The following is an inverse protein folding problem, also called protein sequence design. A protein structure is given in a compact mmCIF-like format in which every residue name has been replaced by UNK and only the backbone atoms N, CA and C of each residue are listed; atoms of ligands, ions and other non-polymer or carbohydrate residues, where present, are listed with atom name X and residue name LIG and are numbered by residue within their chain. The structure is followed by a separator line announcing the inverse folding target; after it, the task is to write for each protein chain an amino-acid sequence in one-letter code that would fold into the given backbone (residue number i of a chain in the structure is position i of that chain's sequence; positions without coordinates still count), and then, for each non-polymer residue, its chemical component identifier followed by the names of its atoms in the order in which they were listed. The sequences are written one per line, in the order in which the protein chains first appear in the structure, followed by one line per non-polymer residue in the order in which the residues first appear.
data_IF_950688849106
#
_entry.id   IF_950688849106
#
_cell.length_a   1.000
_cell.length_b   1.000
_cell.length_c   1.000
_cell.angle_alpha   90.00
_cell.angle_beta   90.00
_cell.angle_gamma   90.00
#
_symmetry.space_group_name_H-M   'P 1'
#
loop_
_entity.id
_entity.type
_entity.pdbx_description
1 polymer ?
#
# COMPACT_ATOMS: atom_id res chain seq x y z
N UNK A 1 -2.91 14.93 12.81
CA UNK A 1 -2.58 14.18 12.15
C UNK A 1 -3.30 13.14 11.76
N UNK A 2 -2.87 12.08 13.30
CA UNK A 2 -3.87 10.91 13.42
C UNK A 2 -5.53 10.89 13.27
N UNK A 3 -6.37 12.13 13.78
CA UNK A 3 -7.89 12.42 13.56
C UNK A 3 -8.17 12.63 12.28
N UNK A 4 -7.04 13.38 11.61
CA UNK A 4 -7.10 13.57 10.00
C UNK A 4 -7.45 12.17 9.18
N UNK A 5 -6.61 10.75 9.08
CA UNK A 5 -6.65 9.95 8.94
C UNK A 5 -7.96 8.96 9.60
N UNK A 6 -8.32 9.16 11.02
CA UNK A 6 -9.62 8.54 10.94
C UNK A 6 -10.61 9.32 10.65
N UNK A 7 -11.11 10.51 10.77
CA UNK A 7 -12.07 11.17 10.04
C UNK A 7 -12.47 10.96 8.15
N UNK A 8 -11.20 10.64 7.96
CA UNK A 8 -10.91 10.21 6.41
C UNK A 8 -11.65 9.03 6.56
N UNK A 9 -11.20 8.02 7.47
CA UNK A 9 -11.89 6.82 6.89
C UNK A 9 -13.23 6.47 7.26
N UNK A 10 -14.12 7.71 7.92
CA UNK A 10 -15.62 7.68 8.19
C UNK A 10 -16.11 7.76 6.95
N UNK A 11 -15.73 8.71 6.37
CA UNK A 11 -16.10 9.62 5.11
C UNK A 11 -15.76 8.46 3.65
N UNK A 12 -14.99 8.19 3.32
CA UNK A 12 -14.12 7.17 2.51
C UNK A 12 -13.99 6.13 2.53
N UNK A 13 -14.31 5.49 3.55
CA UNK A 13 -14.56 4.04 3.76
C UNK A 13 -12.93 3.20 3.98
N UNK A 14 -11.69 4.39 4.28
CA UNK A 14 -10.32 3.39 3.94
C UNK A 14 -9.53 4.58 5.06
N UNK A 15 -9.35 3.76 6.34
CA UNK A 15 -8.47 5.01 7.97
C UNK A 15 -6.94 4.97 6.98
N UNK A 16 -6.61 6.26 6.97
CA UNK A 16 -4.91 6.70 6.52
C UNK A 16 -4.09 6.51 8.21
N UNK A 17 -3.16 5.50 8.60
CA UNK A 17 -2.14 6.21 9.57
C UNK A 17 -1.76 7.41 9.79
N UNK A 18 -1.47 7.62 10.83
CA UNK A 18 -0.88 8.78 10.80
C UNK A 18 0.14 8.84 10.69
N UNK A 19 1.18 8.26 10.01
CA UNK A 19 2.37 8.04 9.51
C UNK A 19 2.22 7.96 8.15
N UNK A 20 1.19 7.88 7.02
CA UNK A 20 0.71 8.09 6.10
C UNK A 20 0.32 9.83 5.61
N UNK A 21 -0.48 10.58 6.58
CA UNK A 21 -0.38 12.27 6.73
C UNK A 21 0.56 12.74 7.16
N UNK A 22 1.85 12.59 7.58
CA UNK A 22 2.79 12.89 8.60
C UNK A 22 3.55 12.85 7.11
N UNK A 23 4.19 11.67 5.98
CA UNK A 23 4.47 11.46 5.00
C UNK A 23 4.42 12.33 3.78
N UNK A 24 2.95 12.47 3.78
CA UNK A 24 2.04 13.37 2.79
C UNK A 24 2.72 14.86 3.00
N UNK A 25 2.53 15.46 4.12
CA UNK A 25 2.96 16.96 4.31
C UNK A 25 4.42 17.15 4.60
N UNK A 26 5.53 16.27 4.57
CA UNK A 26 6.57 15.94 4.67
C UNK A 26 7.07 15.62 2.41
N UNK A 27 6.37 15.93 1.94
CA UNK A 27 6.81 15.55 0.66
C UNK A 27 7.56 14.00 0.68
N UNK A 28 7.45 12.94 1.52
CA UNK A 28 8.28 11.94 1.94
C UNK A 28 7.17 10.44 1.08
N UNK A 29 6.84 10.75 -0.02
CA UNK A 29 5.82 9.71 -0.70
C UNK A 29 6.77 9.66 -2.30
N UNK A 30 6.13 8.14 -2.81
CA UNK A 30 6.59 8.40 -4.46
C UNK A 30 5.27 10.06 -5.41
N UNK A 31 5.62 10.29 -6.35
CA UNK A 31 4.57 10.94 -7.12
C UNK A 31 3.73 11.03 -7.24
N UNK A 32 3.44 9.44 -7.65
CA UNK A 32 2.09 8.58 -8.20
C UNK A 32 1.63 8.36 -6.84
N UNK A 33 1.94 8.25 -5.41
CA UNK A 33 1.28 8.45 -4.37
C UNK A 33 0.61 9.35 -3.71
N UNK A 34 1.54 10.88 -3.84
CA UNK A 34 0.93 12.35 -3.95
C UNK A 34 0.17 12.44 -4.65
N UNK A 35 0.27 12.39 -5.82
CA UNK A 35 -1.09 12.71 -7.01
C UNK A 35 -2.55 12.00 -6.48
N UNK A 36 -2.42 10.25 -5.61
CA UNK A 36 -3.52 9.56 -5.14
C UNK A 36 -3.86 10.63 -3.82
N UNK A 37 -3.27 10.46 -3.08
CA UNK A 37 -3.80 11.14 -2.09
C UNK A 37 -4.18 12.57 -1.71
N UNK A 38 -3.32 13.69 -2.67
CA UNK A 38 -4.15 15.23 -3.13
C UNK A 38 -5.42 15.44 -2.84
N UNK A 39 -6.08 14.79 -4.26
CA UNK A 39 -7.37 15.06 -4.15
C UNK A 39 -8.81 14.68 -3.27
N UNK A 40 -7.95 13.79 -2.48
CA UNK A 40 -8.42 12.80 -1.07
C UNK A 40 -8.77 13.88 0.03
N UNK A 41 -7.08 14.40 0.54
CA UNK A 41 -7.39 15.04 1.36
C UNK A 41 -7.79 16.30 1.08
N UNK A 42 -7.76 17.00 -0.09
CA UNK A 42 -8.51 18.45 -0.36
C UNK A 42 -9.75 18.11 -0.59
N UNK A 43 -10.18 17.20 -1.13
CA UNK A 43 -11.88 16.97 -0.62
C UNK A 43 -12.61 17.40 1.20
N UNK A 44 -11.72 16.25 1.62
CA UNK A 44 -11.26 16.48 3.00
C UNK A 44 -11.64 17.23 3.51
N UNK A 45 -10.67 18.43 3.28
CA UNK A 45 -10.37 19.45 4.14
C UNK A 45 -11.41 20.74 3.67
N UNK A 46 -12.11 20.94 2.53
CA UNK A 46 -13.29 21.37 2.26
C UNK A 46 -14.35 21.12 3.07
N UNK A 47 -14.63 19.55 3.15
CA UNK A 47 -15.81 18.83 3.82
C UNK A 47 -15.58 19.36 4.96
N UNK A 48 -14.58 19.86 5.51
CA UNK A 48 -14.40 19.64 7.53
C UNK A 48 -14.81 21.29 7.54
N UNK A 49 -14.39 22.13 6.60
CA UNK A 49 -14.22 23.79 6.48
C UNK A 49 -15.73 24.17 6.56
N UNK A 50 -16.58 23.25 5.40
CA UNK A 50 -18.28 23.84 5.51
C UNK A 50 -18.96 23.32 6.54
N UNK A 51 -18.54 22.34 7.65
CA UNK A 51 -19.16 21.82 8.54
C UNK A 51 -18.76 22.45 9.31
N UNK A 52 -17.77 23.47 9.74
CA UNK A 52 -16.93 24.41 10.68
C UNK A 52 -17.87 25.72 10.61
N UNK A 53 -18.35 26.40 9.79
CA UNK A 53 -18.98 27.53 9.08
C UNK A 53 -20.20 27.63 9.58
N UNK A 54 -20.97 26.45 9.55
CA UNK A 54 -22.57 26.53 9.97
C UNK A 54 -22.46 26.84 12.06
N UNK A 55 -21.20 26.34 12.65
CA UNK A 55 -21.60 26.73 14.26
C UNK A 55 -20.91 28.37 14.42
N UNK A 56 -21.25 29.02 13.38
CA UNK A 56 -20.91 30.63 13.88
C UNK A 56 -22.16 31.34 13.99
N UNK A 57 -23.37 30.74 14.29
CA UNK A 57 -24.51 31.40 14.35
C UNK A 57 -25.26 30.83 16.00
N UNK A 58 -25.12 32.19 17.00
CA UNK A 58 -26.29 31.95 18.29
C UNK A 58 -27.41 31.91 17.91
N UNK A 59 -28.19 30.47 18.20
CA UNK A 59 -29.49 30.37 18.87
C UNK A 59 -29.54 28.66 19.24
N UNK A 60 -30.43 28.66 19.83
CA UNK A 60 -30.71 27.19 20.56
C UNK A 60 -31.95 26.15 19.91
N UNK A 61 -31.23 25.10 19.65
CA UNK A 61 -32.36 24.00 19.71
C UNK A 61 -31.21 22.85 19.59
N UNK A 62 -31.51 21.59 20.74
CA UNK A 62 -30.74 20.55 20.84
C UNK A 62 -31.10 18.99 19.91
N UNK A 63 -31.57 19.32 18.80
CA UNK A 63 -31.96 18.02 18.36
C UNK A 63 -31.90 18.21 16.65
N UNK A 64 -31.41 17.76 16.13
CA UNK A 64 -31.29 16.85 14.85
C UNK A 64 -29.59 16.94 14.62
N UNK A 65 -29.05 16.28 14.58
CA UNK A 65 -27.91 15.37 14.11
C UNK A 65 -28.31 15.50 12.48
N UNK A 66 -28.13 15.68 11.56
CA UNK A 66 -28.02 14.67 10.33
C UNK A 66 -27.25 13.53 10.18
N UNK A 67 -27.62 12.64 11.01
CA UNK A 67 -27.01 11.55 11.10
C UNK A 67 -26.79 11.44 9.41
N UNK A 68 -25.87 11.65 8.88
CA UNK A 68 -25.45 11.76 7.14
C UNK A 68 -24.90 10.46 7.32
N UNK A 69 -25.88 9.41 7.15
CA UNK A 69 -25.97 7.85 6.86
C UNK A 69 -25.27 7.77 5.55
N UNK A 70 -24.45 7.94 5.27
CA UNK A 70 -23.20 6.75 4.58
C UNK A 70 -22.99 5.50 5.29
N UNK A 71 -24.23 4.93 5.64
CA UNK A 71 -23.93 3.15 6.17
C UNK A 71 -22.47 2.86 5.26
N UNK A 72 -21.06 2.89 5.83
CA UNK A 72 -20.12 2.76 5.34
C UNK A 72 -19.94 1.20 4.49
N UNK A 73 -20.23 1.07 3.34
CA UNK A 73 -19.97 0.18 2.31
C UNK A 73 -19.05 -0.86 2.73
N UNK A 74 -19.94 -2.26 3.57
CA UNK A 74 -19.09 -2.92 4.30
C UNK A 74 -17.61 -3.72 3.34
N UNK A 75 -17.53 -3.50 2.05
CA UNK A 75 -16.40 -4.37 1.56
C UNK A 75 -15.21 -3.67 1.61
N UNK A 76 -14.43 -2.99 2.26
CA UNK A 76 -13.17 -2.18 1.89
C UNK A 76 -12.25 -1.92 2.88
N UNK A 77 -12.54 -2.37 4.08
CA UNK A 77 -11.92 -2.42 4.99
C UNK A 77 -10.77 -2.65 4.68
N UNK A 78 -9.63 -1.99 4.82
CA UNK A 78 -8.20 -2.37 4.47
C UNK A 78 -7.68 -3.36 5.47
N UNK A 79 -7.22 -4.71 4.98
CA UNK A 79 -6.26 -5.66 5.97
C UNK A 79 -5.97 -5.06 7.19
N UNK A 80 -5.70 -5.22 8.20
CA UNK A 80 -5.04 -5.24 9.32
C UNK A 80 -3.62 -6.20 8.91
N UNK A 81 -2.29 -5.05 9.03
CA UNK A 81 -1.10 -5.27 8.95
C UNK A 81 -0.58 -6.44 10.15
N UNK A 82 -0.15 -8.18 9.64
CA UNK A 82 0.43 -9.18 10.63
C UNK A 82 1.71 -8.46 10.38
N UNK A 83 2.17 -8.69 12.54
CA UNK A 83 3.47 -8.56 12.61
C UNK A 83 4.31 -9.55 12.66
N UNK A 84 5.40 -9.55 12.05
CA UNK A 84 6.35 -11.39 12.11
C UNK A 84 6.72 -10.96 13.08
N UNK A 85 6.78 -11.97 14.48
CA UNK A 85 7.50 -12.28 15.42
C UNK A 85 9.07 -12.59 15.15
N UNK A 86 9.95 -12.46 15.77
CA UNK A 86 11.45 -12.24 15.72
C UNK A 86 12.12 -13.77 15.23
N UNK A 87 11.36 -14.55 16.25
CA UNK A 87 11.71 -16.17 15.68
C UNK A 87 11.10 -16.55 14.31
N UNK A 88 10.17 -16.14 14.48
CA UNK A 88 9.67 -16.34 12.96
C UNK A 88 10.31 -15.81 11.38
N UNK A 89 11.00 -14.54 12.05
CA UNK A 89 11.50 -13.41 10.74
C UNK A 89 12.75 -14.55 10.71
N UNK A 90 13.59 -14.97 11.79
CA UNK A 90 15.03 -15.66 11.49
C UNK A 90 14.35 -17.21 10.93
N UNK A 91 13.65 -17.87 10.98
CA UNK A 91 12.94 -18.95 10.35
C UNK A 91 13.25 -18.99 8.80
N UNK A 92 12.12 -17.42 8.42
CA UNK A 92 11.93 -17.16 6.97
C UNK A 92 13.53 -16.68 6.26
N UNK A 93 14.47 -16.02 7.19
CA UNK A 93 15.98 -16.19 6.61
C UNK A 93 16.56 -17.17 6.32
N UNK A 94 16.45 -17.97 7.26
CA UNK A 94 17.07 -19.52 6.97
C UNK A 94 16.40 -20.12 5.87
N UNK A 95 15.30 -19.96 5.57
CA UNK A 95 14.93 -20.41 4.49
C UNK A 95 14.82 -19.59 3.25
N UNK A 96 15.06 -18.53 3.66
CA UNK A 96 15.34 -18.07 2.05
C UNK A 96 16.54 -17.88 1.69
N UNK A 97 18.01 -17.94 2.30
CA UNK A 97 18.97 -18.56 2.54
C UNK A 97 19.14 -20.07 1.00
N UNK A 98 18.30 -20.86 2.02
CA UNK A 98 18.28 -22.19 0.92
C UNK A 98 17.62 -22.41 0.07
N UNK A 99 16.34 -21.42 -0.22
CA UNK A 99 15.61 -21.19 -2.04
C UNK A 99 14.93 -20.09 -1.74
N UNK A 100 15.34 -19.24 -2.39
CA UNK A 100 14.58 -17.68 -2.55
C UNK A 100 13.35 -17.64 -3.56
N UNK A 101 13.18 -18.71 -4.31
CA UNK A 101 12.14 -19.14 -4.30
C UNK A 101 10.93 -20.18 -4.53
N UNK A 102 10.68 -20.74 -3.30
CA UNK A 102 9.86 -21.34 -2.88
C UNK A 102 8.82 -21.50 -3.88
N UNK A 103 8.15 -22.69 -4.01
CA UNK A 103 6.81 -23.11 -4.88
C UNK A 103 5.72 -23.02 -3.58
N UNK A 104 5.11 -23.32 -4.65
CA UNK A 104 3.55 -23.11 -3.71
C UNK A 104 3.25 -24.11 -2.60
N UNK A 105 3.89 -24.62 -2.52
CA UNK A 105 4.09 -26.61 -1.51
C UNK A 105 4.62 -26.19 -0.83
N UNK A 106 6.02 -25.86 -1.17
CA UNK A 106 7.13 -25.11 0.21
C UNK A 106 6.65 -24.54 0.91
N UNK A 107 5.70 -23.18 0.88
CA UNK A 107 5.54 -22.04 0.94
C UNK A 107 4.38 -22.52 1.77
N UNK A 108 3.45 -23.46 1.30
CA UNK A 108 2.44 -24.17 2.39
C UNK A 108 3.07 -24.20 3.93
N UNK A 109 4.20 -25.61 3.21
CA UNK A 109 5.17 -26.18 4.49
C UNK A 109 5.25 -24.89 5.34
N UNK A 110 5.98 -24.49 5.11
CA UNK A 110 6.43 -23.26 6.01
C UNK A 110 5.86 -22.22 6.21
N UNK A 111 4.40 -22.31 5.97
CA UNK A 111 3.12 -21.56 6.52
C UNK A 111 2.69 -22.71 7.91
N UNK A 112 2.60 -23.79 7.24
CA UNK A 112 2.39 -24.42 8.61
C UNK A 112 3.43 -24.87 9.70
N UNK A 113 4.34 -24.92 9.83
CA UNK A 113 5.59 -24.98 10.30
C UNK A 113 5.67 -23.55 11.59
N UNK A 114 4.96 -22.61 10.81
CA UNK A 114 5.44 -21.15 11.30
C UNK A 114 4.07 -20.80 12.01
N UNK A 115 3.00 -21.05 11.60
CA UNK A 115 1.82 -21.03 12.34
C UNK A 115 1.13 -19.35 11.77
N UNK A 116 1.42 -19.66 10.01
CA UNK A 116 1.29 -18.40 9.80
C UNK A 116 0.48 -18.84 8.15
N UNK A 117 0.01 -17.37 7.76
CA UNK A 117 -0.96 -17.70 6.85
C UNK A 117 -0.04 -17.57 5.78
N UNK A 118 -0.31 -18.76 4.40
CA UNK A 118 0.11 -18.41 3.19
C UNK A 118 0.41 -17.44 2.88
N UNK A 119 0.08 -16.87 2.20
CA UNK A 119 -0.29 -15.45 1.88
C UNK A 119 0.70 -14.42 2.26
N UNK A 120 0.74 -14.15 3.77
CA UNK A 120 1.89 -13.23 4.89
C UNK A 120 2.81 -13.98 4.29
N UNK A 121 3.69 -15.39 4.48
CA UNK A 121 5.05 -16.13 3.34
C UNK A 121 5.07 -15.77 2.41
N UNK A 122 3.94 -15.87 1.50
CA UNK A 122 3.99 -15.52 -0.13
C UNK A 122 4.91 -13.86 0.09
N UNK A 123 3.77 -13.17 0.61
CA UNK A 123 4.24 -11.57 0.37
C UNK A 123 6.07 -11.53 1.17
N UNK A 124 5.96 -12.21 1.84
CA UNK A 124 7.34 -12.09 2.74
C UNK A 124 8.20 -12.06 1.93
N UNK A 125 8.25 -13.67 1.14
CA UNK A 125 9.75 -13.51 0.27
C UNK A 125 9.42 -12.75 -1.57
N UNK A 126 8.59 -12.25 -1.69
CA UNK A 126 8.97 -11.11 -2.68
C UNK A 126 8.63 -9.94 -2.14
N UNK A 127 8.47 -9.46 -0.86
CA UNK A 127 9.04 -8.07 -0.48
C UNK A 127 11.05 -8.25 0.08
N UNK A 128 11.08 -9.52 0.58
CA UNK A 128 12.89 -9.83 0.38
C UNK A 128 13.43 -10.13 -0.21
N UNK A 129 12.82 -10.62 -1.53
CA UNK A 129 13.76 -10.66 -2.67
C UNK A 129 13.82 -8.92 -3.28
N UNK A 130 13.00 -8.06 -3.32
CA UNK A 130 12.90 -6.83 -3.79
C UNK A 130 14.03 -6.17 -2.83
N UNK A 131 14.11 -6.50 -1.75
CA UNK A 131 15.19 -5.69 -0.52
C UNK A 131 16.22 -6.21 -1.34
N UNK A 132 16.52 -7.90 -1.40
CA UNK A 132 18.24 -7.88 -1.72
C UNK A 132 18.46 -7.29 -2.87
N UNK A 133 17.51 -7.35 -4.17
CA UNK A 133 17.87 -6.70 -5.54
C UNK A 133 18.08 -4.84 -4.98
N UNK A 134 17.91 -4.54 -4.37
CA UNK A 134 17.92 -2.87 -3.73
C UNK A 134 19.28 -3.01 -3.14
N UNK A 135 20.01 -3.63 -2.15
CA UNK A 135 20.88 -3.56 -1.36
C UNK A 135 21.95 -4.29 -2.37
N UNK A 136 21.76 -5.03 -3.30
CA UNK A 136 23.13 -5.96 -4.10
C UNK A 136 22.70 -5.84 -5.75
N UNK A 137 23.09 -4.27 -5.80
CA UNK A 137 22.79 -4.21 -7.33
C UNK A 137 23.82 -4.78 -8.46
N UNK A 138 24.50 -5.46 -7.95
CA UNK A 138 26.15 -5.99 -8.86
C UNK A 138 25.48 -7.63 -9.18
N UNK A 139 24.51 -8.43 -8.19
CA UNK A 139 24.22 -9.84 -8.57
C UNK A 139 23.79 -9.60 -9.83
N UNK A 140 22.83 -9.33 -10.80
CA UNK A 140 22.51 -9.20 -11.71
C UNK A 140 23.23 -8.23 -12.89
N UNK A 141 23.89 -8.46 -13.34
CA UNK A 141 24.59 -7.44 -15.03
C UNK A 141 23.23 -7.14 -15.49
N UNK A 142 23.59 -6.20 -16.54
CA UNK A 142 22.54 -6.24 -17.09
C UNK A 142 22.36 -7.12 -18.62
N UNK A 143 21.17 -7.72 -18.53
CA UNK A 143 21.49 -8.62 -19.54
C UNK A 143 21.37 -7.14 -20.68
N UNK A 144 22.34 -7.04 -21.44
CA UNK A 144 22.55 -6.39 -22.73
C UNK A 144 21.27 -6.41 -23.67
N UNK A 145 20.54 -5.33 -23.74
CA UNK A 145 19.55 -5.52 -25.28
C UNK A 145 20.14 -6.41 -26.23
N UNK A 146 20.11 -6.91 -26.75
CA UNK A 146 20.20 -7.48 -28.14
C UNK A 146 20.01 -7.13 -29.34
N UNK A 147 21.33 -6.82 -29.71
CA UNK A 147 21.30 -6.16 -30.74
C UNK A 147 19.79 -5.97 -31.94
N UNK A 148 19.01 -4.78 -31.91
CA UNK A 148 18.56 -4.53 -32.71
C UNK A 148 18.75 -5.06 -34.48
N UNK A 149 18.13 -6.66 -34.62
CA UNK A 149 18.15 -6.84 -36.49
C UNK A 149 17.77 -5.52 -37.16
N UNK A 150 18.64 -4.91 -37.61
CA UNK A 150 18.24 -4.09 -39.04
C UNK A 150 16.87 -4.20 -39.70
N UNK A 151 16.05 -3.13 -40.33
CA UNK A 151 15.02 -3.94 -40.83
C UNK A 151 15.47 -4.37 -42.38
N UNK A 152 15.09 -5.36 -42.63
CA UNK A 152 15.96 -5.84 -44.15
C UNK A 152 14.78 -5.02 -45.25
N UNK A 153 15.53 -4.34 -45.96
CA UNK A 153 14.80 -3.98 -47.25
C UNK A 153 14.96 -4.95 -48.26
N UNK A 154 13.14 -5.74 -48.54
CA UNK A 154 13.27 -6.45 -50.05
C UNK A 154 12.80 -5.19 -50.65
N UNK A 155 13.42 -5.45 -52.06
CA UNK A 155 12.74 -4.67 -53.12
C UNK A 155 12.10 -5.73 -53.81
N UNK A 156 10.77 -5.62 -54.10
CA UNK A 156 9.55 -6.31 -54.78
C UNK A 156 9.69 -5.25 -56.26
N UNK A 157 9.93 -5.61 -57.35
CA UNK A 157 9.70 -4.88 -58.74
C UNK A 157 7.99 -4.75 -59.07
N UNK A 158 7.43 -3.61 -59.57
CA UNK A 158 6.72 -3.10 -60.92
C UNK A 158 7.06 -2.98 -62.11
#
# INVERSE_FOLDING_TARGET
QGDVGLAMGKLYGNDFSQTTISRFEALNLSFKNMCKLKPLLEKWLNDAETMSVDSTLPSPNPLSSPSLGFDGLPGRRRKKRTSIETNVRFALEKSFLANQKPTSEEILLIAEQLNMEKEVIRVWFCNRRQKEKRINPCGSGPLAPAPAKPPGYSPHMV
#
